data_IF_075730056348
#
_entry.id   IF_075730056348
#
_cell.length_a   1.000
_cell.length_b   1.000
_cell.length_c   1.000
_cell.angle_alpha   90.00
_cell.angle_beta   90.00
_cell.angle_gamma   90.00
#
_symmetry.space_group_name_H-M   'P 1'
#
loop_
_entity.id
_entity.type
_entity.pdbx_description
1 polymer ?
#
# COMPACT_ATOMS: atom_id res chain seq x y z
N UNK A 1 -4.11 11.85 -51.38
CA UNK A 1 -3.18 12.44 -52.39
C UNK A 1 -2.75 13.55 -51.79
N UNK A 2 -1.36 14.05 -50.74
CA UNK A 2 -0.05 13.52 -51.06
C UNK A 2 0.45 12.81 -49.83
N UNK A 3 1.51 11.88 -49.70
CA UNK A 3 2.93 12.02 -50.56
C UNK A 3 3.45 13.41 -50.12
N UNK A 4 4.03 13.42 -48.84
CA UNK A 4 5.60 12.37 -48.32
C UNK A 4 6.34 13.36 -47.11
N UNK A 5 7.47 12.34 -46.42
CA UNK A 5 8.00 11.49 -46.67
C UNK A 5 8.67 11.04 -45.22
N UNK A 6 9.77 9.73 -45.07
CA UNK A 6 10.20 9.55 -44.27
C UNK A 6 11.28 10.19 -43.89
N UNK A 7 11.85 10.25 -42.46
CA UNK A 7 12.91 10.77 -41.58
C UNK A 7 12.84 9.84 -40.44
N UNK A 8 13.97 8.57 -40.63
CA UNK A 8 14.84 7.95 -40.26
C UNK A 8 16.06 8.41 -38.98
N UNK A 9 15.77 8.60 -38.43
CA UNK A 9 17.05 8.99 -37.11
C UNK A 9 17.37 8.05 -35.98
N UNK A 10 18.32 7.40 -36.32
CA UNK A 10 18.19 6.30 -35.65
C UNK A 10 19.60 7.04 -34.47
N UNK A 11 19.57 7.08 -33.27
CA UNK A 11 20.76 7.73 -32.74
C UNK A 11 20.94 6.59 -31.48
N UNK A 12 21.51 5.82 -31.21
CA UNK A 12 22.30 4.72 -30.43
C UNK A 12 23.20 5.51 -29.48
N UNK A 13 23.24 5.49 -28.38
CA UNK A 13 23.49 6.08 -27.14
C UNK A 13 23.47 4.97 -26.10
N UNK A 14 23.82 3.94 -26.60
CA UNK A 14 24.17 3.00 -24.98
C UNK A 14 25.57 3.68 -23.84
N UNK A 15 25.02 3.74 -23.01
CA UNK A 15 25.94 4.12 -22.38
C UNK A 15 25.60 3.14 -20.66
N UNK A 16 26.34 2.12 -20.71
CA UNK A 16 26.43 0.69 -19.49
C UNK A 16 27.94 1.24 -18.93
N UNK A 17 27.35 1.05 -17.53
CA UNK A 17 28.74 1.82 -16.18
C UNK A 17 28.20 0.86 -15.39
N UNK A 18 28.38 0.16 -15.29
CA UNK A 18 28.22 -1.71 -13.93
C UNK A 18 28.80 -2.06 -13.55
N UNK A 19 30.02 -1.87 -12.74
CA UNK A 19 31.12 -3.22 -12.28
C UNK A 19 31.81 -2.03 -11.10
N UNK A 20 31.19 -2.19 -9.86
CA UNK A 20 31.56 -2.34 -8.74
C UNK A 20 31.58 -3.58 -7.69
N UNK A 21 33.24 -4.35 -7.85
CA UNK A 21 33.00 -5.82 -7.27
C UNK A 21 34.58 -5.22 -6.48
N UNK A 22 34.60 -5.16 -5.33
CA UNK A 22 35.17 -5.27 -4.32
C UNK A 22 34.90 -5.65 -3.14
N UNK A 23 35.45 -6.83 -2.88
CA UNK A 23 35.57 -7.32 -1.38
C UNK A 23 36.88 -7.85 -0.49
N UNK A 24 36.87 -7.83 0.57
CA UNK A 24 38.16 -8.26 0.93
C UNK A 24 38.30 -7.60 2.51
N UNK A 25 38.49 -7.76 3.61
CA UNK A 25 38.39 -7.34 4.99
C UNK A 25 38.18 -8.43 6.05
N UNK A 26 39.48 -8.98 6.21
CA UNK A 26 38.45 -10.41 7.27
C UNK A 26 39.63 -10.28 8.46
N UNK A 27 38.78 -10.32 10.01
CA UNK A 27 38.77 -10.78 10.96
C UNK A 27 40.59 -9.91 11.64
N UNK A 28 39.76 -9.55 12.88
CA UNK A 28 40.77 -9.52 14.07
C UNK A 28 40.05 -9.57 15.49
N UNK A 29 39.76 -11.09 15.56
CA UNK A 29 39.41 -10.85 17.62
C UNK A 29 40.42 -10.40 18.32
N UNK A 30 39.83 -9.58 19.94
CA UNK A 30 40.20 -9.36 21.19
C UNK A 30 39.57 -9.47 22.24
N UNK A 31 39.03 -10.61 22.52
CA UNK A 31 38.04 -10.60 24.11
C UNK A 31 39.21 -10.00 24.90
N UNK A 32 38.64 -9.60 26.26
CA UNK A 32 38.07 -10.70 26.87
C UNK A 32 37.12 -10.41 28.26
N UNK A 33 36.22 -11.06 28.23
CA UNK A 33 35.70 -11.84 29.79
C UNK A 33 34.15 -10.93 30.38
N UNK A 34 33.10 -11.86 29.96
CA UNK A 34 32.50 -12.01 31.37
C UNK A 34 31.71 -10.99 32.37
N UNK A 35 30.01 -11.22 31.50
CA UNK A 35 28.87 -11.17 32.20
C UNK A 35 27.97 -12.40 31.61
N UNK A 36 27.28 -13.25 32.95
CA UNK A 36 26.94 -14.42 32.64
C UNK A 36 25.29 -14.63 32.15
N UNK A 37 25.42 -15.54 31.37
CA UNK A 37 23.53 -16.01 30.63
C UNK A 37 22.56 -16.15 31.36
N UNK A 38 21.50 -16.06 30.65
CA UNK A 38 20.75 -17.11 30.02
C UNK A 38 20.72 -17.68 28.97
N UNK A 39 20.91 -19.01 28.12
CA UNK A 39 20.16 -19.60 26.95
C UNK A 39 18.84 -19.16 27.03
N UNK A 40 17.85 -18.97 25.25
CA UNK A 40 17.70 -20.05 24.76
C UNK A 40 16.92 -19.72 23.15
N UNK A 41 17.93 -21.22 22.37
CA UNK A 41 17.34 -21.94 21.07
C UNK A 41 17.34 -21.26 20.05
N UNK A 42 17.76 -21.18 19.08
CA UNK A 42 17.56 -21.17 17.58
C UNK A 42 16.39 -22.04 17.25
N UNK A 43 15.63 -21.86 16.25
CA UNK A 43 14.18 -21.89 15.89
C UNK A 43 14.49 -21.41 14.03
N UNK A 44 14.46 -22.64 13.03
CA UNK A 44 14.42 -22.45 12.03
C UNK A 44 13.15 -21.79 10.87
N UNK A 45 13.16 -21.35 10.00
CA UNK A 45 12.39 -21.44 9.02
C UNK A 45 11.04 -21.74 8.68
N UNK A 46 9.99 -21.16 8.21
CA UNK A 46 9.13 -21.78 7.02
C UNK A 46 7.96 -22.37 7.75
N UNK A 47 7.01 -21.35 7.65
CA UNK A 47 5.62 -21.64 7.32
C UNK A 47 4.38 -20.90 7.10
N UNK A 48 3.91 -20.74 5.49
CA UNK A 48 2.90 -19.74 5.37
C UNK A 48 1.73 -19.45 6.25
N UNK A 49 1.70 -18.33 6.70
CA UNK A 49 0.49 -17.75 7.55
C UNK A 49 -0.62 -17.84 6.68
N UNK A 50 -1.04 -19.28 6.38
CA UNK A 50 -2.75 -19.24 5.69
C UNK A 50 -3.42 -19.71 7.39
N UNK A 51 -3.25 -18.33 7.73
CA UNK A 51 -4.65 -18.17 9.19
C UNK A 51 -5.91 -17.92 8.19
N UNK A 52 -6.79 -19.03 8.55
CA UNK A 52 -8.09 -19.16 7.96
C UNK A 52 -8.84 -18.63 8.79
N UNK A 53 -9.04 -17.40 8.05
CA UNK A 53 -9.18 -16.14 8.75
C UNK A 53 -11.10 -16.37 9.00
N UNK A 54 -11.51 -16.06 10.03
CA UNK A 54 -13.18 -16.11 10.28
C UNK A 54 -13.31 -15.14 9.09
N UNK A 55 -14.30 -14.91 8.21
CA UNK A 55 -14.50 -13.69 7.58
C UNK A 55 -15.46 -13.25 8.36
N UNK A 56 -15.12 -12.67 9.34
CA UNK A 56 -15.68 -11.27 10.12
C UNK A 56 -15.68 -10.28 8.89
N UNK A 57 -16.67 -9.96 8.13
CA UNK A 57 -17.11 -9.06 6.78
C UNK A 57 -16.33 -7.51 7.91
N UNK A 58 -15.74 -7.19 6.85
CA UNK A 58 -14.97 -5.61 7.18
C UNK A 58 -16.02 -4.44 7.19
N UNK A 59 -16.32 -3.84 7.77
CA UNK A 59 -17.16 -2.72 8.06
C UNK A 59 -17.13 -1.36 7.68
N UNK A 60 -17.60 -0.71 7.53
CA UNK A 60 -17.14 1.07 7.42
C UNK A 60 -16.91 1.74 8.84
N UNK A 61 -18.02 1.16 10.31
CA UNK A 61 -17.80 1.95 10.70
C UNK A 61 -16.27 1.02 11.72
N UNK A 62 -16.13 0.12 11.87
CA UNK A 62 -15.19 -0.41 12.41
C UNK A 62 -13.77 -0.52 11.87
N UNK A 63 -13.97 -0.64 11.03
CA UNK A 63 -12.61 -1.02 10.16
C UNK A 63 -12.36 -0.12 8.83
N UNK A 64 -12.97 0.73 8.67
CA UNK A 64 -12.61 2.12 7.37
C UNK A 64 -12.53 3.55 7.43
N UNK A 65 -13.39 3.40 8.50
CA UNK A 65 -13.75 4.82 9.02
C UNK A 65 -12.27 5.53 9.88
N UNK A 66 -11.71 4.62 10.71
CA UNK A 66 -10.51 5.05 11.34
C UNK A 66 -9.47 5.43 10.29
N UNK A 67 -9.30 4.62 9.20
CA UNK A 67 -8.53 5.14 8.11
C UNK A 67 -8.60 6.21 7.40
N UNK A 68 -9.94 6.90 7.02
CA UNK A 68 -10.65 7.89 6.18
C UNK A 68 -10.40 9.02 7.24
N UNK A 69 -10.57 9.19 8.71
CA UNK A 69 -10.10 9.94 9.75
C UNK A 69 -9.07 10.35 9.96
N UNK A 70 -8.15 9.54 9.84
CA UNK A 70 -6.90 9.66 10.00
C UNK A 70 -5.74 10.19 8.89
N UNK A 71 -6.13 9.36 7.67
CA UNK A 71 -5.44 9.63 6.63
C UNK A 71 -6.33 10.59 5.42
N UNK A 72 -7.15 10.96 5.45
CA UNK A 72 -7.91 11.78 4.44
C UNK A 72 -8.74 12.71 4.46
N UNK A 73 -9.68 12.73 5.56
CA UNK A 73 -10.22 13.75 6.30
C UNK A 73 -9.55 15.17 6.05
N UNK A 74 -8.84 15.23 6.67
CA UNK A 74 -7.69 15.95 6.46
C UNK A 74 -7.87 17.34 4.79
N UNK A 75 -7.76 16.69 3.98
CA UNK A 75 -8.24 16.86 2.57
C UNK A 75 -9.42 16.71 2.08
N UNK A 76 -10.20 15.78 2.47
CA UNK A 76 -11.72 15.35 2.22
C UNK A 76 -12.77 15.58 2.98
N UNK A 77 -12.24 16.63 4.19
CA UNK A 77 -13.35 16.37 4.87
C UNK A 77 -14.65 17.98 4.77
N UNK A 78 -15.40 18.21 6.33
CA UNK A 78 -16.12 18.51 5.90
C UNK A 78 -15.96 20.61 5.66
N UNK A 79 -14.54 20.59 6.16
CA UNK A 79 -14.12 22.49 6.04
C UNK A 79 -13.51 22.43 4.62
N UNK A 80 -12.30 21.11 4.34
CA UNK A 80 -11.88 21.33 3.29
C UNK A 80 -11.72 19.39 2.19
N UNK A 81 -12.70 19.89 0.89
CA UNK A 81 -13.07 19.06 0.27
C UNK A 81 -12.82 19.01 -1.03
N UNK A 82 -11.33 18.52 -1.31
CA UNK A 82 -10.61 18.67 -2.94
C UNK A 82 -11.71 17.57 -3.82
N UNK A 83 -11.32 18.01 -4.87
CA UNK A 83 -11.94 17.16 -6.45
C UNK A 83 -13.65 17.45 -5.66
N UNK A 84 -14.12 18.33 -4.98
CA UNK A 84 -15.42 17.79 -4.23
C UNK A 84 -15.64 16.55 -3.58
N UNK A 85 -14.96 16.26 -3.16
CA UNK A 85 -15.11 14.83 -2.77
C UNK A 85 -14.95 14.81 -0.58
N UNK A 86 -15.69 14.38 -0.62
CA UNK A 86 -16.22 14.47 1.11
C UNK A 86 -16.04 12.73 1.60
N UNK A 87 -15.38 12.23 2.76
CA UNK A 87 -14.89 10.95 3.13
C UNK A 87 -15.66 11.26 4.72
N UNK A 88 -15.74 12.24 5.21
CA UNK A 88 -16.48 12.08 6.60
C UNK A 88 -17.45 11.79 6.95
N UNK A 89 -18.52 11.18 6.41
CA UNK A 89 -19.45 10.04 6.56
C UNK A 89 -19.49 9.24 5.95
N UNK A 90 -20.25 8.40 6.06
CA UNK A 90 -20.86 6.65 5.52
C UNK A 90 -21.51 7.55 4.10
N UNK A 91 -22.33 8.21 4.14
CA UNK A 91 -23.48 8.92 2.59
C UNK A 91 -22.33 9.53 2.05
N UNK A 92 -21.29 10.50 2.38
CA UNK A 92 -20.38 10.78 1.75
C UNK A 92 -19.73 10.18 0.91
N UNK A 93 -18.64 8.94 1.40
CA UNK A 93 -18.08 7.90 1.19
C UNK A 93 -18.70 7.48 -0.54
N UNK A 94 -19.83 6.95 0.11
CA UNK A 94 -21.36 5.97 -0.68
C UNK A 94 -21.38 6.59 -2.32
N UNK A 95 -20.64 8.29 -2.45
CA UNK A 95 -20.90 8.92 -3.50
C UNK A 95 -19.69 8.43 -3.98
N UNK A 96 -18.40 8.40 -4.24
CA UNK A 96 -17.59 8.02 -4.68
C UNK A 96 -17.51 6.41 -4.53
N UNK A 97 -17.89 5.52 -3.96
CA UNK A 97 -17.77 4.40 -3.58
C UNK A 97 -18.58 3.15 -4.28
N UNK A 98 -18.61 2.53 -5.18
CA UNK A 98 -19.45 1.32 -6.03
C UNK A 98 -19.13 -0.06 -5.29
N UNK A 99 -20.25 -0.39 -4.63
CA UNK A 99 -20.45 -1.62 -3.81
C UNK A 99 -19.85 -2.84 -4.91
N UNK A 100 -19.05 -4.06 -4.15
CA UNK A 100 -18.71 -5.01 -4.99
C UNK A 100 -17.80 -4.60 -6.01
N UNK A 101 -17.06 -3.55 -6.48
CA UNK A 101 -16.73 -3.29 -7.74
C UNK A 101 -15.15 -3.15 -7.30
N UNK A 102 -13.87 -3.31 -7.68
CA UNK A 102 -12.99 -3.01 -7.35
C UNK A 102 -12.53 -1.95 -8.34
N UNK A 103 -13.03 -1.34 -9.64
CA UNK A 103 -13.52 0.04 -10.04
C UNK A 103 -14.06 1.14 -9.60
N UNK A 104 -14.40 0.53 -8.16
CA UNK A 104 -14.82 1.72 -7.22
C UNK A 104 -13.62 2.71 -7.43
N UNK A 105 -13.86 4.19 -7.15
CA UNK A 105 -12.78 5.50 -7.13
C UNK A 105 -11.91 5.10 -6.16
N UNK A 106 -12.69 5.35 -4.74
CA UNK A 106 -12.09 5.10 -3.48
C UNK A 106 -10.36 4.18 -3.87
N UNK A 107 -11.27 2.90 -4.27
CA UNK A 107 -9.77 1.98 -4.46
C UNK A 107 -9.28 2.22 -5.63
N UNK A 108 -9.02 2.74 -6.47
CA UNK A 108 -8.61 2.73 -7.54
C UNK A 108 -7.54 4.17 -7.12
N UNK A 109 -7.48 5.06 -6.29
CA UNK A 109 -6.65 5.89 -5.73
C UNK A 109 -5.71 5.17 -4.47
N UNK A 110 -6.73 4.64 -4.14
CA UNK A 110 -5.78 3.62 -2.77
C UNK A 110 -5.04 2.67 -3.26
N UNK A 111 -5.25 1.97 -3.79
CA UNK A 111 -4.26 0.85 -4.23
C UNK A 111 -2.69 1.42 -4.97
N UNK A 112 -2.09 0.24 -4.66
CA UNK A 112 -0.33 0.58 -4.64
C UNK A 112 -0.13 1.98 -5.60
N UNK A 113 -0.34 1.86 -6.97
CA UNK A 113 -0.24 2.83 -7.95
C UNK A 113 -1.18 3.76 -8.16
N UNK A 114 -2.19 4.35 -6.97
CA UNK A 114 -2.84 5.11 -7.02
C UNK A 114 -2.68 6.38 -6.14
N UNK A 115 -3.10 7.60 -6.82
CA UNK A 115 -2.42 9.10 -6.04
C UNK A 115 -2.48 8.91 -5.22
N UNK A 116 -3.80 8.54 -4.33
CA UNK A 116 -3.74 8.59 -2.80
C UNK A 116 -3.14 7.69 -1.67
N UNK A 117 -2.33 6.51 -2.40
CA UNK A 117 -1.69 5.64 -1.47
C UNK A 117 -0.74 6.34 -1.30
N UNK A 118 0.16 7.76 -1.45
CA UNK A 118 0.95 8.04 -0.76
C UNK A 118 1.04 8.74 0.55
N UNK A 119 -0.44 8.83 0.90
CA UNK A 119 -1.50 9.76 1.58
C UNK A 119 -1.14 8.96 3.03
N UNK A 120 -1.57 7.68 2.45
CA UNK A 120 -1.97 6.57 3.43
C UNK A 120 -0.79 7.00 5.06
N UNK A 121 -0.91 6.16 5.82
CA UNK A 121 0.15 6.17 6.90
C UNK A 121 0.04 4.81 7.56
N UNK A 122 1.08 4.26 7.92
CA UNK A 122 1.50 3.32 8.54
C UNK A 122 1.94 2.16 7.07
N UNK A 123 1.29 0.93 7.69
CA UNK A 123 1.39 -0.27 6.71
C UNK A 123 0.25 0.14 5.48
N UNK A 124 -0.01 1.17 4.59
CA UNK A 124 -0.06 1.39 3.59
C UNK A 124 -0.42 0.24 2.66
N UNK A 125 -0.18 -0.84 2.49
CA UNK A 125 -0.55 -1.82 1.79
C UNK A 125 -1.58 -2.73 2.21
N UNK A 126 -1.69 -2.67 3.85
CA UNK A 126 -2.91 -3.28 4.80
C UNK A 126 -3.65 -2.73 4.64
N UNK A 127 -3.61 -1.22 4.86
CA UNK A 127 -4.81 -0.01 4.79
C UNK A 127 -5.66 -0.18 3.19
N UNK A 128 -4.68 0.05 2.11
CA UNK A 128 -5.31 -0.50 0.54
C UNK A 128 -6.04 -1.94 0.73
N UNK A 129 -5.78 -2.80 1.52
CA UNK A 129 -6.18 -4.07 1.30
C UNK A 129 -7.60 -4.29 1.85
N UNK A 130 -7.78 -3.35 3.17
CA UNK A 130 -8.95 -3.57 4.03
C UNK A 130 -10.00 -2.71 3.15
N UNK A 131 -9.90 -1.30 2.52
CA UNK A 131 -10.51 -0.51 1.31
C UNK A 131 -11.01 -1.33 0.46
N UNK A 132 -9.76 -2.18 -0.10
CA UNK A 132 -10.42 -3.20 -1.33
C UNK A 132 -11.41 -4.15 -0.95
N UNK A 133 -10.96 -5.00 0.15
CA UNK A 133 -11.51 -5.96 1.31
C UNK A 133 -13.16 -5.35 1.55
N UNK A 134 -13.27 -4.64 1.99
CA UNK A 134 -14.69 -4.10 2.38
C UNK A 134 -15.69 -3.56 1.39
N UNK A 135 -15.01 -2.96 0.27
CA UNK A 135 -15.35 -1.81 -0.98
C UNK A 135 -16.05 -3.94 -1.47
N UNK A 136 -15.24 -4.45 -1.92
CA UNK A 136 -15.33 -5.64 -3.03
C UNK A 136 -16.01 -6.71 -2.16
N UNK A 137 -15.38 -7.42 -1.47
CA UNK A 137 -15.82 -8.57 -0.71
C UNK A 137 -16.92 -8.35 0.52
N UNK A 138 -17.20 -7.22 1.17
CA UNK A 138 -18.16 -7.14 2.03
C UNK A 138 -19.23 -6.10 1.47
N UNK A 139 -19.27 -5.92 0.37
CA UNK A 139 -20.17 -5.25 -0.63
C UNK A 139 -20.14 -3.31 -0.24
N UNK A 140 -19.66 -2.72 0.82
CA UNK A 140 -19.18 -1.83 1.33
C UNK A 140 -20.16 -1.50 2.26
N UNK A 141 -20.44 -3.03 3.18
CA UNK A 141 -21.15 -2.70 4.57
C UNK A 141 -20.77 -1.50 5.31
N UNK A 142 -22.00 -0.92 5.91
CA UNK A 142 -21.87 0.37 7.33
C UNK A 142 -21.40 -0.46 8.30
N UNK A 143 -21.96 -1.35 8.84
CA UNK A 143 -22.04 -2.28 10.17
C UNK A 143 -21.25 -3.69 9.29
N UNK A 144 -21.05 -4.61 10.56
CA UNK A 144 -21.39 -5.90 10.65
C UNK A 144 -22.53 -6.55 11.02
#
# INVERSE_FOLDING_TARGET
MFKTSIALSLLLVASIIATACGGGGADTATSPSAVTTPTTTTGSTDSGSTTTTSTTSVAYVNDIKPILDSDCIVCHGPSVHEEDVRLDSYANVMKVVRAGSASSLLVQVTRSNGIMFPNLTGDRAAKSALILAWVVNSNAAESR
#
